data_IF_382520026245
#
_entry.id   IF_382520026245
#
_cell.length_a   1.000
_cell.length_b   1.000
_cell.length_c   1.000
_cell.angle_alpha   90.00
_cell.angle_beta   90.00
_cell.angle_gamma   90.00
#
_symmetry.space_group_name_H-M   'P 1'
#
loop_
_entity.id
_entity.type
_entity.pdbx_description
1 polymer ?
#
# COMPACT_ATOMS: atom_id res chain seq x y z
N UNK A 1 -9.28 -10.72 -7.34
CA UNK A 1 -8.96 -9.00 -6.96
C UNK A 1 -9.71 -8.44 -5.80
N UNK A 2 -10.91 -8.21 -6.46
CA UNK A 2 -12.03 -7.66 -6.12
C UNK A 2 -12.05 -7.87 -4.40
N UNK A 3 -12.71 -9.06 -4.28
CA UNK A 3 -12.61 -9.63 -3.26
C UNK A 3 -11.59 -9.54 -2.13
N UNK A 4 -10.13 -9.23 -2.49
CA UNK A 4 -8.68 -9.31 -1.72
C UNK A 4 -8.89 -7.71 -1.71
N UNK A 5 -9.32 -6.93 -2.25
CA UNK A 5 -9.61 -5.53 -2.17
C UNK A 5 -10.72 -5.20 -0.91
N UNK A 6 -12.14 -5.30 -1.55
CA UNK A 6 -12.84 -5.07 -0.31
C UNK A 6 -12.29 -5.49 1.25
N UNK A 7 -11.61 -7.07 1.46
CA UNK A 7 -11.67 -6.86 2.58
C UNK A 7 -10.35 -6.64 3.27
N UNK A 8 -9.59 -6.25 2.33
CA UNK A 8 -8.37 -5.44 2.77
C UNK A 8 -8.49 -4.16 3.08
N UNK A 9 -9.41 -3.22 2.48
CA UNK A 9 -10.32 -1.66 2.90
C UNK A 9 -10.96 -1.91 4.29
N UNK A 10 -11.66 -3.23 4.52
CA UNK A 10 -12.21 -3.43 5.91
C UNK A 10 -11.14 -3.90 7.26
N UNK A 11 -9.84 -3.79 6.69
CA UNK A 11 -8.83 -4.18 7.57
C UNK A 11 -8.32 -2.88 8.14
N UNK A 12 -8.20 -2.02 6.71
CA UNK A 12 -7.21 -0.68 7.08
C UNK A 12 -8.58 0.32 8.07
N UNK A 13 -10.11 -0.20 7.91
CA UNK A 13 -11.06 0.71 8.52
C UNK A 13 -10.67 0.21 9.73
N UNK A 14 -10.20 -0.52 10.49
CA UNK A 14 -10.22 -1.34 11.63
C UNK A 14 -8.95 -0.83 12.23
N UNK A 15 -8.16 -0.51 11.54
CA UNK A 15 -6.90 -0.05 12.46
C UNK A 15 -6.97 1.65 12.32
N UNK A 16 -8.06 2.23 12.62
CA UNK A 16 -8.58 3.30 12.82
C UNK A 16 -8.45 4.68 11.43
N UNK A 17 -8.12 4.18 10.14
CA UNK A 17 -7.99 4.94 9.71
C UNK A 17 -9.25 5.97 9.11
N UNK A 18 -9.35 7.22 8.46
CA UNK A 18 -10.48 7.72 8.41
C UNK A 18 -11.02 7.52 6.78
N UNK A 19 -11.70 6.74 7.17
CA UNK A 19 -12.58 6.64 5.36
C UNK A 19 -12.60 7.60 3.92
N UNK A 20 -12.37 8.77 4.73
CA UNK A 20 -12.22 10.09 3.59
C UNK A 20 -10.94 10.12 3.10
N UNK A 21 -9.58 9.02 3.27
CA UNK A 21 -8.35 9.07 3.49
C UNK A 21 -8.29 8.33 2.42
N UNK A 22 -9.03 7.19 2.57
CA UNK A 22 -9.11 5.75 1.50
C UNK A 22 -9.66 5.65 -0.05
N UNK A 23 -8.56 5.63 -0.53
CA UNK A 23 -8.84 5.72 -2.63
C UNK A 23 -9.00 4.00 -2.74
N UNK A 24 -9.53 4.07 -3.72
CA UNK A 24 -9.57 2.93 -4.08
C UNK A 24 -9.11 3.03 -6.03
N UNK A 25 -7.98 2.45 -6.84
CA UNK A 25 -8.27 2.75 -7.88
C UNK A 25 -7.70 3.69 -8.58
N UNK A 26 -6.70 4.36 -7.55
CA UNK A 26 -6.43 5.69 -8.12
C UNK A 26 -4.89 5.56 -9.12
N UNK A 27 -4.83 6.36 -10.04
CA UNK A 27 -4.25 6.55 -11.11
C UNK A 27 -3.21 7.83 -11.25
N UNK A 28 -1.90 7.11 -11.15
CA UNK A 28 -0.74 8.47 -11.21
C UNK A 28 0.02 7.94 -12.97
N UNK A 29 0.75 8.77 -12.48
CA UNK A 29 1.57 8.92 -13.81
C UNK A 29 3.02 9.42 -13.49
N UNK A 30 3.84 8.37 -13.61
CA UNK A 30 4.97 8.53 -13.24
C UNK A 30 6.10 8.24 -14.32
N UNK A 31 7.03 9.02 -14.85
CA UNK A 31 7.85 8.78 -15.96
C UNK A 31 6.95 9.03 -17.72
N UNK A 32 5.36 9.48 -17.26
CA UNK A 32 4.80 9.45 -18.66
C UNK A 32 3.99 7.90 -18.52
N UNK A 33 4.65 6.84 -17.74
CA UNK A 33 3.78 5.85 -17.40
C UNK A 33 2.59 5.74 -16.44
N UNK A 34 1.46 5.11 -17.02
CA UNK A 34 -0.06 5.45 -15.72
C UNK A 34 0.35 3.95 -15.36
N UNK A 35 -0.17 4.36 -13.98
CA UNK A 35 0.15 3.14 -13.06
C UNK A 35 -1.10 2.87 -11.97
N UNK A 36 -1.98 2.35 -12.06
CA UNK A 36 -3.02 2.44 -10.85
C UNK A 36 -2.79 1.48 -9.82
N UNK A 37 -2.86 1.71 -8.46
CA UNK A 37 -2.95 1.37 -7.20
C UNK A 37 -4.48 0.79 -6.99
N UNK A 38 -4.28 -0.25 -6.07
CA UNK A 38 -5.89 -0.49 -5.39
C UNK A 38 -6.46 0.12 -4.59
N UNK A 39 -5.34 0.20 -3.30
CA UNK A 39 -5.54 0.92 -2.38
C UNK A 39 -4.58 1.80 -2.34
N UNK A 40 -4.80 3.39 -1.87
CA UNK A 40 -4.13 4.55 -1.78
C UNK A 40 -4.72 5.26 0.01
N UNK A 41 -4.25 5.41 0.45
CA UNK A 41 -4.37 6.09 1.51
C UNK A 41 -3.41 7.22 1.97
N UNK A 42 -4.53 8.22 2.22
CA UNK A 42 -3.71 9.77 2.15
C UNK A 42 -3.81 10.27 3.70
N UNK A 43 -2.79 10.95 3.38
CA UNK A 43 -2.48 11.70 5.04
C UNK A 43 -3.03 12.76 4.59
N UNK A 44 -3.08 13.17 6.04
CA UNK A 44 -3.93 14.82 6.00
C UNK A 44 -3.14 16.14 5.53
N UNK A 45 -1.91 15.27 4.66
CA UNK A 45 -0.71 17.09 4.32
C UNK A 45 -1.02 16.37 2.17
N UNK A 46 -1.98 15.51 1.79
CA UNK A 46 -2.31 15.16 0.96
C UNK A 46 -1.21 14.24 0.44
N UNK A 47 -0.57 13.71 1.00
CA UNK A 47 0.55 12.85 0.49
C UNK A 47 0.29 11.44 0.72
N UNK A 48 0.90 10.76 0.02
CA UNK A 48 0.17 9.32 0.31
C UNK A 48 0.98 8.35 1.37
N UNK A 49 0.06 8.26 2.61
CA UNK A 49 0.80 7.27 3.38
C UNK A 49 1.00 5.83 3.24
N UNK A 50 0.05 4.93 2.88
CA UNK A 50 0.12 3.47 2.25
C UNK A 50 -0.25 3.50 1.03
N UNK A 51 0.35 2.89 0.22
CA UNK A 51 -0.15 2.36 -1.10
C UNK A 51 -0.03 0.76 -0.82
N UNK A 52 -1.66 0.22 -1.21
CA UNK A 52 -1.23 -1.30 -1.32
C UNK A 52 -1.71 -1.96 -2.67
N UNK A 53 -1.01 -2.90 -3.31
CA UNK A 53 -0.98 -3.38 -4.42
C UNK A 53 -1.61 -5.31 -3.64
N UNK A 54 -2.72 -5.76 -4.59
CA UNK A 54 -3.95 -6.83 -4.45
C UNK A 54 -3.34 -7.93 -5.12
N UNK A 55 -3.24 -8.70 -5.12
CA UNK A 55 -2.92 -10.15 -5.95
C UNK A 55 -4.24 -11.01 -6.28
N UNK A 56 -4.46 -11.66 -6.70
CA UNK A 56 -5.38 -12.79 -6.71
C UNK A 56 -5.22 -14.03 -5.73
N UNK A 57 -5.75 -14.26 -4.67
CA UNK A 57 -5.22 -15.54 -4.02
C UNK A 57 -4.72 -16.82 -4.73
N UNK A 58 -4.62 -16.82 -5.92
CA UNK A 58 -4.17 -17.76 -6.20
C UNK A 58 -2.44 -17.48 -6.95
N UNK A 59 -1.84 -16.52 -6.66
CA UNK A 59 -0.73 -16.05 -7.31
C UNK A 59 0.14 -15.88 -5.84
N UNK A 60 1.07 -16.63 -6.30
CA UNK A 60 2.34 -16.51 -4.53
C UNK A 60 2.87 -14.91 -5.10
N UNK A 61 3.16 -14.30 -4.18
CA UNK A 61 3.86 -13.10 -4.04
C UNK A 61 5.11 -13.37 -3.57
N UNK A 62 6.24 -12.68 -4.26
CA UNK A 62 7.23 -12.96 -4.58
C UNK A 62 8.07 -11.79 -4.69
N UNK A 63 9.47 -11.42 -4.29
CA UNK A 63 10.16 -10.32 -4.50
C UNK A 63 10.28 -9.83 -5.74
N UNK A 64 10.25 -10.44 -7.01
CA UNK A 64 9.71 -9.28 -8.23
C UNK A 64 8.48 -8.64 -7.91
N UNK A 65 7.09 -8.66 -7.45
CA UNK A 65 6.04 -7.78 -7.18
C UNK A 65 6.50 -6.71 -6.31
N UNK A 66 7.59 -7.07 -5.35
CA UNK A 66 8.66 -6.16 -4.29
C UNK A 66 8.54 -5.14 -5.06
N UNK A 67 9.87 -5.32 -6.24
CA UNK A 67 10.92 -4.92 -6.32
C UNK A 67 10.08 -3.67 -7.36
N UNK A 68 9.19 -4.08 -8.09
CA UNK A 68 7.62 -3.60 -8.90
C UNK A 68 7.41 -2.18 -8.11
N UNK A 69 6.65 -2.87 -7.06
CA UNK A 69 6.34 -1.66 -6.22
C UNK A 69 6.53 -0.91 -5.96
N UNK A 70 8.20 -0.90 -5.33
CA UNK A 70 9.21 -0.24 -4.81
C UNK A 70 9.62 0.82 -5.80
N UNK A 71 9.44 0.37 -6.86
CA UNK A 71 10.19 1.34 -7.86
C UNK A 71 9.34 2.53 -8.24
N UNK A 72 7.92 1.80 -8.02
CA UNK A 72 7.16 3.47 -8.65
C UNK A 72 7.20 3.73 -7.23
N UNK A 73 7.05 3.41 -6.28
CA UNK A 73 6.88 4.03 -4.72
C UNK A 73 8.41 5.48 -4.96
N UNK A 74 9.74 5.25 -5.72
CA UNK A 74 10.54 6.08 -5.70
C UNK A 74 9.85 7.64 -5.98
N UNK A 75 8.98 7.69 -6.49
CA UNK A 75 8.05 8.78 -6.65
C UNK A 75 6.98 9.16 -5.89
N UNK A 76 6.31 8.50 -5.13
CA UNK A 76 5.52 8.53 -4.36
C UNK A 76 6.08 8.75 -2.72
N UNK A 77 6.45 7.81 -2.59
CA UNK A 77 7.54 7.81 -1.30
C UNK A 77 6.60 7.96 -0.37
N UNK A 78 5.74 7.14 -0.43
CA UNK A 78 4.66 6.51 0.54
C UNK A 78 5.22 6.12 1.83
N UNK A 79 4.73 6.34 3.07
CA UNK A 79 4.98 5.76 4.59
C UNK A 79 4.87 4.14 4.94
N UNK A 80 4.21 3.75 4.07
CA UNK A 80 3.17 2.13 3.83
C UNK A 80 3.62 1.57 3.12
N UNK A 81 3.81 0.75 2.55
CA UNK A 81 3.86 -0.27 1.70
C UNK A 81 3.37 -1.61 1.86
N UNK A 82 2.05 -2.08 1.35
CA UNK A 82 1.40 -3.21 1.51
C UNK A 82 1.08 -4.31 0.42
N UNK A 83 1.39 -5.56 0.02
CA UNK A 83 1.20 -6.60 -1.10
C UNK A 83 0.50 -7.57 -0.57
N UNK A 84 -0.39 -7.48 -0.61
CA UNK A 84 -1.43 -9.12 -0.07
C UNK A 84 -2.09 -9.20 -1.51
N UNK A 85 -2.38 -10.57 -1.33
CA UNK A 85 -3.56 -11.77 -2.25
C UNK A 85 -5.04 -11.94 -1.24
N UNK A 86 -4.64 -11.66 -0.27
CA UNK A 86 -6.17 -12.08 0.57
C UNK A 86 -5.16 -13.30 1.72
N UNK A 87 -3.99 -14.02 1.23
CA UNK A 87 -3.86 -14.66 2.15
C UNK A 87 -2.40 -14.74 2.48
N UNK A 88 -1.97 -14.37 2.19
CA UNK A 88 -0.65 -13.60 2.38
C UNK A 88 -0.50 -11.97 2.43
N UNK A 89 0.09 -11.43 3.40
CA UNK A 89 0.30 -10.35 3.68
C UNK A 89 1.71 -9.79 4.21
N UNK A 90 2.04 -8.46 3.27
CA UNK A 90 3.18 -8.42 3.43
C UNK A 90 3.64 -6.90 3.85
N UNK A 91 3.55 -6.17 4.42
CA UNK A 91 3.60 -4.65 5.44
C UNK A 91 5.55 -4.50 5.47
N UNK A 92 5.58 -3.27 4.81
CA UNK A 92 6.71 -2.54 4.68
C UNK A 92 6.28 -0.98 5.60
N UNK A 93 7.68 -0.71 5.89
CA UNK A 93 7.23 1.06 6.70
C UNK A 93 8.61 1.92 6.09
N UNK A 94 8.55 2.65 5.78
CA UNK A 94 9.89 3.84 5.58
C UNK A 94 10.95 3.98 7.01
N UNK A 95 11.68 3.54 7.21
CA UNK A 95 12.68 4.08 8.18
C UNK A 95 13.27 5.39 8.06
N UNK A 96 12.58 6.67 8.39
CA UNK A 96 13.99 7.37 8.26
C UNK A 96 14.89 7.82 9.26
N UNK A 97 15.49 6.95 9.95
CA UNK A 97 16.79 6.55 10.55
C UNK A 97 17.81 6.25 9.45
N UNK A 98 17.48 4.81 9.45
CA UNK A 98 18.30 3.85 8.28
C UNK A 98 17.84 4.12 6.48
N UNK A 99 17.12 5.48 6.34
CA UNK A 99 16.78 5.69 5.21
C UNK A 99 16.31 4.78 3.67
N UNK A 100 15.46 3.95 4.38
CA UNK A 100 14.91 2.21 3.78
C UNK A 100 13.49 2.00 4.41
N UNK A 101 12.90 0.79 3.56
CA UNK A 101 12.24 0.18 4.32
C UNK A 101 12.04 -0.85 4.62
N UNK A 102 11.77 -1.18 5.66
CA UNK A 102 11.94 -2.15 6.58
C UNK A 102 10.18 -3.09 7.03
N UNK A 103 10.48 -4.37 6.59
CA UNK A 103 9.49 -5.25 6.58
C UNK A 103 8.79 -5.13 8.71
N UNK A 104 7.29 -5.34 8.38
CA UNK A 104 6.94 -5.30 9.78
C UNK A 104 5.60 -6.73 9.80
N UNK A 105 4.98 -6.74 11.17
CA UNK A 105 4.35 -8.10 11.20
C UNK A 105 2.71 -7.46 10.84
N UNK A 106 3.04 -5.91 10.90
CA UNK A 106 1.24 -5.78 10.33
C UNK A 106 1.12 -4.12 10.22
N UNK A 107 0.14 -3.58 10.24
CA UNK A 107 -0.24 -1.93 9.73
C UNK A 107 -0.77 -1.64 11.13
N UNK A 108 0.21 -0.72 11.73
CA UNK A 108 0.01 0.30 12.52
C UNK A 108 -1.28 0.90 12.79
N UNK A 109 -1.63 1.24 14.16
CA UNK A 109 -2.90 2.11 14.31
C UNK A 109 -2.80 3.20 13.99
N UNK A 110 -3.37 4.09 13.04
CA UNK A 110 -3.79 5.38 12.81
C UNK A 110 -3.49 6.52 13.84
N UNK A 111 -2.90 6.98 13.76
CA UNK A 111 -2.46 8.27 14.50
C UNK A 111 -2.07 9.62 13.98
N UNK A 112 -2.98 10.60 14.20
CA UNK A 112 -3.06 12.00 13.68
C UNK A 112 -1.87 12.42 13.86
#
# INVERSE_FOLDING_TARGET
EEWVRQNFIKYILSKNYPKSLINCEKVFYINNIQKRYDIVVYNSSAGTDILVECKSPKIKICNDHFDQVMRYNLELQSKNIIITNGLDHFYFYYDTNNKKYLQQKDLSIYTK
#
